data_IF_276135650648
#
_entry.id   IF_276135650648
#
_cell.length_a   1.000
_cell.length_b   1.000
_cell.length_c   1.000
_cell.angle_alpha   90.00
_cell.angle_beta   90.00
_cell.angle_gamma   90.00
#
_symmetry.space_group_name_H-M   'P 1'
#
loop_
_entity.id
_entity.type
_entity.pdbx_description
1 polymer ?
#
# COMPACT_ATOMS: atom_id res chain seq x y z
N UNK A 1 -30.97 -13.12 31.34
CA UNK A 1 -31.15 -11.42 31.04
C UNK A 1 -29.94 -11.56 29.97
N UNK A 2 -30.41 -11.15 28.92
CA UNK A 2 -29.14 -10.99 27.89
C UNK A 2 -29.24 -9.30 27.45
N UNK A 3 -27.91 -8.88 27.46
CA UNK A 3 -27.97 -7.24 26.94
C UNK A 3 -28.37 -7.19 26.11
N UNK A 4 -29.30 -6.51 25.73
CA UNK A 4 -29.53 -6.50 24.31
C UNK A 4 -28.49 -5.80 23.14
N UNK A 5 -28.10 -5.91 22.25
CA UNK A 5 -26.66 -5.54 21.44
C UNK A 5 -27.17 -4.14 21.11
N UNK A 6 -26.27 -3.28 22.13
CA UNK A 6 -26.02 -2.32 21.89
C UNK A 6 -25.09 -1.50 20.66
N UNK A 7 -25.32 -1.39 19.31
CA UNK A 7 -24.90 -1.15 18.77
C UNK A 7 -24.41 0.22 18.91
N UNK A 8 -23.00 0.70 18.94
CA UNK A 8 -23.07 1.67 19.02
C UNK A 8 -23.27 3.00 18.19
N UNK A 9 -23.83 3.62 17.76
CA UNK A 9 -24.01 4.43 16.30
C UNK A 9 -22.85 4.93 16.13
N UNK A 10 -21.95 4.83 15.10
CA UNK A 10 -20.58 5.48 14.62
C UNK A 10 -21.27 7.10 14.67
N UNK A 11 -22.38 7.89 13.81
CA UNK A 11 -23.21 8.90 13.71
C UNK A 11 -24.08 8.78 14.49
N UNK A 12 -24.50 9.35 15.49
CA UNK A 12 -26.00 9.84 16.37
C UNK A 12 -26.61 11.00 15.91
N UNK A 13 -25.91 11.72 15.44
CA UNK A 13 -26.29 13.14 15.21
C UNK A 13 -25.99 13.81 13.89
N UNK A 14 -26.34 14.97 13.11
CA UNK A 14 -25.86 15.68 12.22
C UNK A 14 -24.69 16.62 12.40
N UNK A 15 -24.97 17.13 13.57
CA UNK A 15 -23.63 17.51 14.37
C UNK A 15 -22.26 17.12 14.74
N UNK A 16 -22.35 15.54 14.81
CA UNK A 16 -21.36 14.87 14.86
C UNK A 16 -20.40 14.36 13.37
N UNK A 17 -21.37 14.67 12.27
CA UNK A 17 -21.15 14.10 11.16
C UNK A 17 -19.56 14.51 10.39
N UNK A 18 -19.32 15.64 10.95
CA UNK A 18 -18.30 16.25 10.73
C UNK A 18 -17.22 15.71 11.50
N UNK A 19 -17.01 15.44 12.43
CA UNK A 19 -16.28 14.77 13.17
C UNK A 19 -15.68 13.44 13.03
N UNK A 20 -16.95 12.87 12.81
CA UNK A 20 -17.10 11.26 12.27
C UNK A 20 -16.38 10.85 10.94
N UNK A 21 -16.43 12.37 9.84
CA UNK A 21 -15.91 11.94 8.61
C UNK A 21 -14.08 12.18 9.20
N UNK A 22 -14.18 13.67 10.02
CA UNK A 22 -12.59 13.35 9.96
C UNK A 22 -11.48 12.50 10.54
N UNK A 23 -12.60 11.98 11.43
CA UNK A 23 -11.53 10.75 12.22
C UNK A 23 -11.92 9.46 10.85
N UNK A 24 -12.63 9.42 10.18
CA UNK A 24 -12.30 8.07 8.84
C UNK A 24 -11.20 8.68 7.75
N UNK A 25 -11.11 9.97 7.58
CA UNK A 25 -9.66 10.08 6.92
C UNK A 25 -8.66 9.54 7.08
N UNK A 26 -8.45 9.52 8.62
CA UNK A 26 -7.42 9.36 9.10
C UNK A 26 -6.76 7.71 8.67
N UNK A 27 -7.87 7.10 8.66
CA UNK A 27 -7.92 5.36 8.64
C UNK A 27 -7.73 5.29 7.20
N UNK A 28 -8.48 6.09 6.29
CA UNK A 28 -8.55 5.62 4.94
C UNK A 28 -6.79 5.67 4.35
N UNK A 29 -6.39 7.21 4.73
CA UNK A 29 -5.01 8.05 3.93
C UNK A 29 -4.03 6.77 3.66
N UNK A 30 -3.84 6.22 4.94
CA UNK A 30 -2.28 4.83 4.91
C UNK A 30 -2.83 4.13 3.90
N UNK A 31 -4.40 3.45 3.33
CA UNK A 31 -4.78 2.89 2.42
C UNK A 31 -4.49 3.20 1.19
N UNK A 32 -5.17 4.63 0.90
CA UNK A 32 -4.94 5.48 -0.79
C UNK A 32 -3.39 5.63 -0.96
N UNK A 33 -2.55 5.98 0.56
CA UNK A 33 -1.72 6.24 -0.18
C UNK A 33 -0.41 4.96 -0.57
N UNK A 34 -0.40 4.09 -0.08
CA UNK A 34 -0.02 2.80 -0.71
C UNK A 34 -0.62 1.92 -1.54
N UNK A 35 -2.29 2.35 -1.74
CA UNK A 35 -2.39 1.83 -2.84
C UNK A 35 -2.10 2.56 -4.16
N UNK A 36 -2.00 4.28 -4.00
CA UNK A 36 -1.75 4.90 -5.26
C UNK A 36 -0.82 4.40 -5.56
N UNK A 37 0.84 4.88 -4.72
CA UNK A 37 2.08 4.26 -4.82
C UNK A 37 2.66 2.72 -5.23
N UNK A 38 1.81 1.68 -4.85
CA UNK A 38 1.75 0.61 -5.39
C UNK A 38 1.17 0.54 -7.01
N UNK A 39 -0.33 1.33 -7.37
CA UNK A 39 -0.32 1.42 -8.38
C UNK A 39 0.61 1.91 -9.69
N UNK A 40 1.40 3.31 -9.57
CA UNK A 40 1.86 3.57 -9.82
C UNK A 40 3.69 2.28 -10.33
N UNK A 41 4.36 2.02 -9.07
CA UNK A 41 4.72 0.83 -9.57
C UNK A 41 4.62 -0.28 -10.48
N UNK A 42 3.50 -0.54 -10.02
CA UNK A 42 2.90 -1.61 -11.08
C UNK A 42 2.82 -1.54 -12.43
N UNK A 43 2.17 -0.49 -12.72
CA UNK A 43 2.22 0.74 -14.07
C UNK A 43 3.96 0.18 -14.69
N UNK A 44 4.62 0.86 -14.12
CA UNK A 44 5.96 0.63 -14.64
C UNK A 44 6.66 -0.75 -15.10
N UNK A 45 6.54 -1.76 -13.82
CA UNK A 45 6.47 -2.99 -13.94
C UNK A 45 6.03 -3.84 -15.43
N UNK A 46 4.55 -3.16 -15.33
CA UNK A 46 3.80 -3.96 -16.38
C UNK A 46 4.39 -3.68 -17.83
N UNK A 47 4.94 -2.30 -17.81
CA UNK A 47 5.36 -1.23 -19.12
C UNK A 47 6.73 -1.74 -19.23
N UNK A 48 7.78 -2.42 -18.22
CA UNK A 48 8.69 -2.86 -18.99
C UNK A 48 8.46 -3.99 -18.79
N UNK A 49 7.75 -4.94 -18.30
CA UNK A 49 7.18 -6.21 -18.64
C UNK A 49 6.74 -6.63 -19.86
N UNK A 50 6.39 -5.18 -20.28
CA UNK A 50 5.79 -5.82 -22.08
C UNK A 50 6.58 -5.20 -23.11
N UNK A 51 7.27 -4.11 -22.43
CA UNK A 51 8.02 -3.19 -23.65
C UNK A 51 9.42 -3.98 -24.12
N UNK A 52 9.74 -4.46 -22.49
CA UNK A 52 11.60 -4.93 -22.73
C UNK A 52 11.27 -6.46 -22.28
N UNK A 53 10.91 -7.19 -21.76
CA UNK A 53 11.36 -8.63 -21.09
C UNK A 53 10.12 -9.76 -22.08
N UNK A 54 8.97 -10.14 -21.86
CA UNK A 54 8.63 -10.67 -22.12
C UNK A 54 7.24 -10.48 -23.39
N UNK A 55 7.30 -9.41 -24.17
CA UNK A 55 5.77 -8.76 -25.00
C UNK A 55 4.82 -8.92 -24.11
N UNK A 56 3.66 -9.27 -25.25
CA UNK A 56 2.31 -9.14 -25.10
C UNK A 56 1.72 -10.40 -24.87
N UNK A 57 2.16 -11.25 -24.64
CA UNK A 57 1.85 -12.45 -24.18
C UNK A 57 0.78 -12.87 -22.78
N UNK A 58 0.01 -13.29 -22.94
CA UNK A 58 -0.85 -13.48 -21.40
C UNK A 58 -0.81 -12.41 -21.23
N UNK A 59 -1.10 -10.60 -21.69
CA UNK A 59 -1.54 -9.58 -21.58
C UNK A 59 -2.85 -9.23 -20.28
N UNK A 60 -4.09 -10.13 -20.58
CA UNK A 60 -4.94 -9.78 -19.83
C UNK A 60 -4.61 -9.98 -18.45
N UNK A 61 -4.10 -10.99 -18.14
CA UNK A 61 -3.80 -11.85 -16.92
C UNK A 61 -2.47 -11.01 -15.82
N UNK A 62 -1.66 -10.23 -16.94
CA UNK A 62 -0.88 -8.95 -16.18
C UNK A 62 -1.23 -7.83 -15.50
N UNK A 63 -2.09 -7.67 -16.82
CA UNK A 63 -2.81 -6.66 -16.54
C UNK A 63 -4.07 -6.86 -15.21
N UNK A 64 -4.71 -7.80 -14.90
CA UNK A 64 -5.34 -8.00 -13.65
C UNK A 64 -5.03 -8.28 -13.04
N UNK A 65 -3.56 -8.68 -12.92
CA UNK A 65 -2.81 -9.01 -11.76
C UNK A 65 -1.99 -7.55 -11.33
N UNK A 66 -1.24 -6.86 -11.72
CA UNK A 66 -0.47 -5.91 -11.12
C UNK A 66 -1.18 -4.94 -11.64
N UNK A 67 -2.78 -4.50 -12.22
CA UNK A 67 -3.39 -3.02 -11.80
C UNK A 67 -4.50 -3.42 -11.24
N UNK A 68 -5.13 -4.65 -11.15
CA UNK A 68 -6.10 -5.08 -9.79
C UNK A 68 -6.04 -5.23 -8.36
N UNK A 69 -5.57 -6.47 -8.64
CA UNK A 69 -5.13 -7.19 -7.54
C UNK A 69 -4.01 -7.22 -6.58
N UNK A 70 -2.84 -6.66 -7.69
CA UNK A 70 -1.44 -6.31 -6.79
C UNK A 70 -1.90 -4.90 -5.99
N UNK A 71 -1.92 -3.76 -6.58
CA UNK A 71 -2.23 -2.51 -5.65
C UNK A 71 -3.35 -2.99 -4.51
N UNK A 72 -4.48 -2.94 -5.24
CA UNK A 72 -5.93 -3.70 -3.85
C UNK A 72 -4.82 -3.94 -2.35
N UNK A 73 -4.69 -5.45 -2.83
CA UNK A 73 -4.04 -6.43 -2.21
C UNK A 73 -2.94 -5.74 -1.25
N UNK A 74 -1.79 -4.90 -2.09
CA UNK A 74 -0.76 -3.92 -1.49
C UNK A 74 -1.48 -3.00 -0.41
N UNK A 75 -2.49 -2.11 -0.97
CA UNK A 75 -2.65 -1.05 -0.53
C UNK A 75 -3.89 -1.39 0.94
N UNK A 76 -4.67 -2.66 0.76
CA UNK A 76 -5.01 -3.05 1.51
C UNK A 76 -4.52 -3.65 3.13
N UNK A 77 -3.51 -4.33 2.59
CA UNK A 77 -2.82 -5.04 3.38
C UNK A 77 -1.88 -4.08 4.41
N UNK A 78 -1.29 -3.09 3.47
CA UNK A 78 0.29 -2.07 4.18
C UNK A 78 -1.33 -1.22 5.24
N UNK A 79 -2.18 -0.61 4.09
CA UNK A 79 -3.18 0.16 4.82
C UNK A 79 -3.87 -0.14 6.49
N UNK A 80 -4.06 -1.25 6.28
CA UNK A 80 -4.62 -2.27 7.69
C UNK A 80 -3.57 -2.54 8.35
N UNK A 81 -2.35 -2.96 8.08
CA UNK A 81 -1.33 -3.22 9.35
C UNK A 81 -0.62 -1.71 9.74
N UNK A 82 -0.90 -0.52 9.15
CA UNK A 82 -0.24 0.63 9.30
C UNK A 82 -1.22 1.18 10.21
N UNK A 83 -2.62 1.07 10.01
CA UNK A 83 -3.57 1.61 10.97
C UNK A 83 -3.89 0.46 12.03
N UNK A 84 -3.82 -0.58 12.00
CA UNK A 84 -3.72 -1.15 13.47
C UNK A 84 -2.57 -1.16 14.22
N UNK A 85 -1.06 -0.90 13.81
CA UNK A 85 -0.08 -1.10 14.33
C UNK A 85 0.08 0.44 14.69
N UNK A 86 0.00 1.43 14.01
CA UNK A 86 1.21 2.46 13.96
C UNK A 86 0.22 4.12 13.78
N UNK A 87 -1.03 3.84 13.62
CA UNK A 87 -2.30 4.70 13.30
C UNK A 87 -2.50 4.87 15.46
N UNK A 88 -2.79 5.82 15.74
CA UNK A 88 -3.13 6.21 16.93
C UNK A 88 -2.15 5.68 18.60
N UNK A 89 -1.06 5.09 18.16
CA UNK A 89 0.15 4.52 18.76
C UNK A 89 1.57 5.27 18.95
N UNK A 90 2.17 5.66 17.55
CA UNK A 90 2.78 6.58 17.28
C UNK A 90 2.98 7.43 16.42
N UNK A 91 3.76 8.69 16.58
CA UNK A 91 3.96 9.40 16.04
C UNK A 91 5.17 10.38 15.67
N UNK A 92 5.67 11.23 14.71
CA UNK A 92 6.85 11.65 14.13
C UNK A 92 7.97 10.70 13.61
N UNK A 93 8.89 10.42 14.00
CA UNK A 93 10.16 9.68 13.43
C UNK A 93 10.37 8.25 13.81
N UNK A 94 9.40 8.02 14.86
CA UNK A 94 9.10 6.79 15.23
C UNK A 94 8.27 6.00 14.31
N UNK A 95 7.19 6.42 14.39
CA UNK A 95 6.51 5.52 13.27
C UNK A 95 6.74 6.12 12.35
N UNK A 96 7.53 6.60 11.22
CA UNK A 96 8.08 6.88 9.75
C UNK A 96 9.01 5.59 10.09
N UNK A 97 9.84 4.99 10.58
CA UNK A 97 10.71 4.41 10.57
C UNK A 97 10.12 2.78 11.08
N UNK A 98 9.01 2.93 11.80
CA UNK A 98 8.32 1.38 11.65
C UNK A 98 7.58 1.46 10.85
N UNK A 99 6.82 2.39 10.47
CA UNK A 99 6.54 2.07 8.63
C UNK A 99 7.43 1.77 7.41
N UNK A 100 9.11 2.17 7.49
CA UNK A 100 9.72 1.64 6.45
C UNK A 100 9.70 0.45 6.71
N UNK A 101 10.23 0.02 8.23
CA UNK A 101 10.80 -1.78 8.43
C UNK A 101 9.12 -2.30 8.34
N UNK A 102 8.22 -1.91 8.62
CA UNK A 102 7.10 -3.04 8.11
C UNK A 102 6.81 -3.25 6.69
N UNK A 103 6.86 -1.88 5.95
CA UNK A 103 6.75 -2.07 4.17
C UNK A 103 7.98 -2.64 3.53
N UNK A 104 9.23 -2.86 3.95
CA UNK A 104 10.22 -3.74 4.18
C UNK A 104 9.84 -5.32 4.25
N UNK A 105 9.10 -5.55 6.10
CA UNK A 105 8.99 -6.62 5.61
C UNK A 105 7.29 -7.29 4.90
N UNK A 106 6.60 -6.56 4.55
CA UNK A 106 5.31 -7.06 3.98
C UNK A 106 5.77 -7.05 2.61
N UNK A 107 5.77 -5.96 1.64
CA UNK A 107 6.29 -5.87 0.54
C UNK A 107 7.50 -6.77 -0.01
N UNK A 108 8.44 -6.78 0.86
CA UNK A 108 9.61 -7.99 0.32
C UNK A 108 9.06 -9.38 0.21
N UNK A 109 8.32 -9.46 1.06
CA UNK A 109 7.39 -11.07 1.06
C UNK A 109 6.47 -11.44 -0.14
N UNK A 110 5.67 -10.23 -0.38
CA UNK A 110 4.90 -9.75 -1.49
C UNK A 110 5.87 -10.05 -2.80
N UNK A 111 7.12 -8.83 -2.54
CA UNK A 111 7.95 -9.57 -4.17
C UNK A 111 8.49 -10.75 -4.18
N UNK A 112 8.72 -11.68 -3.38
CA UNK A 112 9.46 -12.65 -3.41
C UNK A 112 8.17 -13.52 -3.82
N UNK A 113 7.28 -13.52 -3.46
CA UNK A 113 6.18 -14.24 -4.10
C UNK A 113 5.74 -13.91 -5.47
N UNK A 114 5.97 -12.93 -5.70
CA UNK A 114 5.60 -12.36 -7.34
C UNK A 114 7.07 -13.11 -7.91
N UNK A 115 7.94 -12.96 -7.60
CA UNK A 115 9.44 -13.56 -8.19
C UNK A 115 9.39 -15.03 -8.44
N UNK A 116 8.72 -16.12 -7.55
CA UNK A 116 8.54 -17.32 -7.30
C UNK A 116 7.32 -17.41 -8.56
N UNK A 117 6.50 -17.08 -8.28
CA UNK A 117 4.94 -17.33 -9.24
C UNK A 117 5.28 -16.62 -10.64
N UNK A 118 6.22 -15.71 -10.84
CA UNK A 118 6.82 -15.47 -12.09
C UNK A 118 7.89 -16.30 -12.92
N UNK A 119 8.95 -16.96 -12.08
CA UNK A 119 9.25 -18.06 -12.19
C UNK A 119 8.53 -19.83 -13.13
N UNK A 120 7.54 -19.71 -12.93
CA UNK A 120 6.23 -20.60 -13.17
C UNK A 120 5.97 -19.73 -14.03
N UNK A 121 4.95 -18.78 -14.16
CA UNK A 121 4.63 -18.36 -15.39
C UNK A 121 4.91 -17.64 -16.42
N UNK A 122 6.15 -17.27 -16.23
CA UNK A 122 6.95 -16.75 -16.99
C UNK A 122 6.28 -15.24 -17.63
N UNK A 123 6.08 -14.35 -16.67
CA UNK A 123 5.11 -12.94 -17.05
C UNK A 123 5.67 -11.92 -17.21
N UNK A 124 6.90 -11.71 -16.39
CA UNK A 124 7.67 -10.61 -16.23
C UNK A 124 9.52 -10.90 -16.02
N UNK A 125 9.76 -12.23 -16.87
CA UNK A 125 11.26 -11.91 -16.87
C UNK A 125 11.56 -12.33 -15.82
N UNK A 126 11.47 -13.10 -14.55
CA UNK A 126 12.25 -13.30 -13.16
C UNK A 126 13.04 -14.87 -13.89
N UNK A 127 12.94 -15.30 -15.00
CA UNK A 127 13.80 -16.36 -15.37
C UNK A 127 15.10 -15.99 -15.73
N UNK A 128 15.04 -14.90 -16.99
CA UNK A 128 15.83 -14.18 -17.25
C UNK A 128 16.77 -13.25 -16.80
N UNK A 129 16.04 -12.16 -16.26
CA UNK A 129 16.18 -11.21 -15.19
C UNK A 129 16.09 -11.32 -14.05
N UNK A 130 16.03 -11.84 -13.26
CA UNK A 130 16.11 -11.98 -11.74
C UNK A 130 16.27 -10.91 -10.93
N UNK A 131 17.66 -10.13 -11.36
CA UNK A 131 17.60 -9.36 -10.31
C UNK A 131 16.71 -8.28 -10.74
N UNK A 132 15.87 -7.74 -11.73
CA UNK A 132 15.29 -6.54 -11.94
C UNK A 132 13.71 -6.80 -10.49
N UNK A 133 13.87 -7.98 -9.90
CA UNK A 133 12.65 -8.30 -8.79
C UNK A 133 13.29 -7.99 -7.72
N UNK A 134 15.11 -8.79 -7.59
CA UNK A 134 15.43 -7.97 -6.08
C UNK A 134 15.97 -6.66 -5.72
N UNK A 135 16.56 -5.76 -6.93
CA UNK A 135 16.54 -4.61 -6.79
C UNK A 135 15.68 -3.43 -6.19
N UNK A 136 14.15 -3.88 -5.76
CA UNK A 136 13.35 -3.65 -5.85
C UNK A 136 13.06 -3.44 -3.84
N UNK A 137 14.26 -3.67 -3.12
CA UNK A 137 13.84 -4.16 -1.99
C UNK A 137 14.44 -2.59 -1.22
N UNK A 138 15.72 -2.32 -2.13
CA UNK A 138 16.01 -0.52 -1.79
C UNK A 138 14.98 0.58 -1.35
N UNK A 139 14.13 0.23 -2.53
CA UNK A 139 13.09 0.92 -3.34
C UNK A 139 11.41 0.56 -2.16
N UNK A 140 11.58 -0.62 -1.94
CA UNK A 140 10.25 -0.53 -0.85
C UNK A 140 10.83 0.03 0.47
N UNK A 141 11.75 0.33 0.80
CA UNK A 141 12.20 0.79 2.25
C UNK A 141 12.42 2.22 1.92
N UNK A 142 12.86 2.75 1.06
CA UNK A 142 12.82 4.12 0.83
C UNK A 142 11.12 5.20 0.60
N UNK A 143 10.57 4.02 -0.53
CA UNK A 143 8.94 4.17 -0.18
C UNK A 143 8.38 4.10 0.91
N UNK A 144 8.56 3.09 1.72
CA UNK A 144 7.68 2.75 2.81
C UNK A 144 8.22 4.13 3.71
N UNK A 145 9.82 4.55 3.87
CA UNK A 145 9.92 5.71 4.42
C UNK A 145 9.28 7.05 4.31
N UNK A 146 9.30 7.38 3.26
CA UNK A 146 8.56 7.94 2.50
C UNK A 146 7.13 8.08 2.60
N UNK A 147 6.24 6.80 2.85
CA UNK A 147 4.59 6.96 3.18
C UNK A 147 4.68 7.44 4.66
N UNK A 148 5.89 6.84 5.78
CA UNK A 148 5.29 7.01 7.12
C UNK A 148 5.72 8.52 7.35
N UNK A 149 6.56 8.96 6.39
CA UNK A 149 6.90 10.58 7.06
C UNK A 149 5.52 11.64 5.98
N UNK A 150 4.77 10.98 4.93
CA UNK A 150 3.84 11.76 4.60
C UNK A 150 2.35 11.74 5.96
N UNK A 151 2.62 10.60 6.09
CA UNK A 151 1.40 9.91 7.51
C UNK A 151 1.66 10.78 8.72
N UNK A 152 2.96 10.61 9.08
CA UNK A 152 3.08 10.37 10.73
C UNK A 152 4.49 12.13 10.85
N UNK A 153 3.89 12.99 9.90
CA UNK A 153 4.97 13.87 10.59
C UNK A 153 4.46 15.15 10.13
N UNK A 154 4.05 16.22 10.74
CA UNK A 154 3.10 17.62 10.13
C UNK A 154 3.46 18.25 8.90
N UNK A 155 4.68 18.34 8.70
CA UNK A 155 4.74 18.47 7.15
C UNK A 155 4.60 17.74 6.10
N UNK A 156 4.62 16.44 6.58
CA UNK A 156 3.81 15.63 5.97
C UNK A 156 2.03 15.44 5.34
N UNK A 157 1.29 15.25 6.54
CA UNK A 157 -0.17 15.87 6.68
C UNK A 157 -0.14 17.01 5.93
N UNK A 158 0.41 17.81 6.53
CA UNK A 158 0.13 19.31 5.34
C UNK A 158 0.31 19.03 3.48
N UNK A 159 1.12 18.32 3.52
CA UNK A 159 1.15 18.14 1.95
C UNK A 159 0.12 17.33 1.60
N UNK A 160 0.23 15.99 2.78
CA UNK A 160 -1.57 15.31 1.78
C UNK A 160 -2.67 16.31 1.54
N UNK A 161 -2.61 17.18 2.63
CA UNK A 161 -4.03 17.99 2.95
C UNK A 161 -4.06 18.46 1.82
N UNK A 162 -2.75 19.55 0.95
CA UNK A 162 -2.85 20.21 -0.19
C UNK A 162 -3.22 18.85 -1.27
N UNK A 163 -2.97 17.71 -1.34
CA UNK A 163 -3.63 16.75 -2.47
C UNK A 163 -4.87 16.40 -2.37
N UNK A 164 -5.09 17.31 -1.22
CA UNK A 164 -6.99 16.81 -1.30
C UNK A 164 -7.02 15.20 -0.52
N UNK A 165 -5.76 14.45 0.19
CA UNK A 165 -5.85 13.50 1.08
C UNK A 165 -5.81 13.90 2.36
#
# INVERSE_FOLDING_TARGET
MSLPNTYQPIITTDKDLPTARKRRLIYIRPFLLFYLNSLIAEIIFLAVGIFIMTGTRDLLYKVLWTLVFCPLGMGGAMGGLTTVFIVDHYYGKKAVHFTAILSLLVFSSCNYLCYNLDRHFGWFGANDHPMWFHWRYPMIWAVGYWNGSLLFTDKGQERLARLGM
#
